data_IF_141145372486
#
_entry.id   IF_141145372486
#
_cell.length_a   1.000
_cell.length_b   1.000
_cell.length_c   1.000
_cell.angle_alpha   90.00
_cell.angle_beta   90.00
_cell.angle_gamma   90.00
#
_symmetry.space_group_name_H-M   'P 1'
#
loop_
_entity.id
_entity.type
_entity.pdbx_description
1 polymer ?
#
# COMPACT_ATOMS: atom_id res chain seq x y z
N UNK A 1 29.91 22.94 8.88
CA UNK A 1 29.00 23.27 8.09
C UNK A 1 27.62 22.07 8.32
N UNK A 2 26.62 22.88 9.28
CA UNK A 2 25.61 22.09 9.85
C UNK A 2 24.54 22.03 8.20
N UNK A 3 24.73 20.75 7.55
CA UNK A 3 24.20 20.35 6.64
C UNK A 3 22.64 21.08 7.28
N UNK A 4 21.80 21.45 5.91
CA UNK A 4 20.43 21.88 5.95
C UNK A 4 19.48 20.47 5.88
N UNK A 5 19.12 19.91 6.31
CA UNK A 5 18.14 18.92 6.69
C UNK A 5 16.63 18.91 6.20
N UNK A 6 16.80 18.67 5.04
CA UNK A 6 14.82 18.47 5.04
C UNK A 6 13.83 17.93 5.88
N UNK A 7 12.76 18.71 5.95
CA UNK A 7 12.04 17.76 7.15
C UNK A 7 11.18 16.83 6.63
N UNK A 8 10.53 15.94 7.03
CA UNK A 8 9.79 15.17 6.58
C UNK A 8 8.04 15.83 6.07
N UNK A 9 8.02 15.80 5.00
CA UNK A 9 6.52 15.91 4.54
C UNK A 9 5.41 14.85 5.09
N UNK A 10 4.23 15.32 4.92
CA UNK A 10 3.14 14.47 4.96
C UNK A 10 3.00 13.32 4.50
N UNK A 11 3.08 13.54 2.88
CA UNK A 11 3.69 12.46 2.16
C UNK A 11 4.60 11.20 2.52
N UNK A 12 5.64 11.84 3.17
CA UNK A 12 6.26 11.12 3.68
C UNK A 12 6.31 10.24 4.75
N UNK A 13 5.29 10.44 5.58
CA UNK A 13 4.70 9.68 6.66
C UNK A 13 3.90 8.97 6.17
N UNK A 14 2.74 8.47 5.11
CA UNK A 14 2.05 8.18 4.67
C UNK A 14 2.99 6.74 3.79
N UNK A 15 3.89 7.37 3.28
CA UNK A 15 4.66 6.22 2.96
C UNK A 15 5.31 5.09 3.43
N UNK A 16 5.68 5.80 5.06
CA UNK A 16 6.22 4.44 5.90
C UNK A 16 5.38 4.05 6.77
N UNK A 17 4.15 4.31 6.46
CA UNK A 17 2.55 3.88 6.94
C UNK A 17 2.26 2.60 6.05
N UNK A 18 2.32 3.13 4.26
CA UNK A 18 2.09 2.30 3.20
C UNK A 18 3.01 0.86 3.29
N UNK A 19 4.15 1.04 3.42
CA UNK A 19 5.21 0.29 3.29
C UNK A 19 4.82 -0.71 4.49
N UNK A 20 4.97 -0.28 5.92
CA UNK A 20 4.87 -0.83 6.94
C UNK A 20 3.12 -2.01 6.90
N UNK A 21 2.89 -1.38 6.11
CA UNK A 21 1.01 -2.42 6.30
C UNK A 21 1.54 -3.12 5.05
N UNK A 22 1.87 -3.07 3.82
CA UNK A 22 2.02 -3.79 2.60
C UNK A 22 2.77 -5.18 3.02
N UNK A 23 3.56 -4.88 3.92
CA UNK A 23 4.85 -6.14 4.27
C UNK A 23 4.55 -6.82 5.67
N UNK A 24 3.52 -5.89 5.69
CA UNK A 24 2.98 -6.83 7.19
C UNK A 24 3.97 -6.60 8.43
N UNK A 25 4.37 -5.96 8.12
CA UNK A 25 5.48 -5.28 9.54
C UNK A 25 5.59 -5.13 10.70
N UNK A 26 4.37 -5.45 11.57
CA UNK A 26 3.85 -5.01 12.67
C UNK A 26 4.33 -5.41 13.90
N UNK A 27 4.87 -6.59 14.13
CA UNK A 27 6.20 -7.11 14.88
C UNK A 27 7.86 -6.62 14.68
N UNK A 28 7.94 -6.19 13.81
CA UNK A 28 9.36 -5.47 13.52
C UNK A 28 9.39 -3.75 13.78
N UNK A 29 8.45 -3.04 13.99
CA UNK A 29 8.93 -2.09 14.42
C UNK A 29 9.95 -1.59 15.40
N UNK A 30 9.89 -2.63 16.48
CA UNK A 30 11.11 -2.15 17.88
C UNK A 30 12.17 -3.03 16.48
N UNK A 31 12.58 -3.57 15.87
CA UNK A 31 13.62 -3.71 15.60
C UNK A 31 14.62 -2.51 14.45
N UNK A 32 15.86 -3.13 14.24
CA UNK A 32 16.66 -1.94 13.07
C UNK A 32 15.94 -2.48 11.55
N UNK A 33 15.92 -4.09 11.79
CA UNK A 33 15.51 -4.38 10.19
C UNK A 33 14.51 -4.16 9.08
N UNK A 34 13.08 -4.01 9.28
CA UNK A 34 12.55 -2.69 8.96
C UNK A 34 13.12 -1.64 8.48
N UNK A 35 13.51 -0.91 9.06
CA UNK A 35 14.31 0.46 8.50
C UNK A 35 15.29 0.49 7.92
N UNK A 36 16.31 -0.47 7.97
CA UNK A 36 17.29 -0.67 6.89
C UNK A 36 16.71 -1.08 5.70
N UNK A 37 15.81 -2.18 5.50
CA UNK A 37 15.35 -2.12 4.21
C UNK A 37 14.15 -1.17 3.81
N UNK A 38 13.82 -0.65 4.60
CA UNK A 38 12.87 0.83 4.32
C UNK A 38 13.87 1.98 3.42
N UNK A 39 15.30 1.89 3.61
CA UNK A 39 16.40 2.88 3.56
C UNK A 39 16.65 2.15 1.95
N UNK A 40 17.17 0.89 2.07
CA UNK A 40 17.65 0.69 0.63
C UNK A 40 16.33 0.36 -0.36
N UNK A 41 15.48 0.70 -0.15
CA UNK A 41 13.81 1.02 -1.04
C UNK A 41 13.90 2.03 -1.56
N UNK A 42 15.02 3.08 -1.46
CA UNK A 42 14.78 4.15 -1.89
C UNK A 42 13.30 4.69 -2.60
N UNK A 43 12.45 4.69 -1.39
CA UNK A 43 11.13 5.21 -1.96
C UNK A 43 11.00 6.57 -1.90
N UNK A 44 11.93 7.04 -1.10
CA UNK A 44 11.62 8.94 -0.84
C UNK A 44 12.88 10.11 -1.85
N UNK A 45 12.00 10.69 -2.27
CA UNK A 45 13.10 11.27 -2.93
C UNK A 45 14.48 11.92 -2.35
N UNK A 46 14.73 11.86 -0.70
CA UNK A 46 15.88 12.08 -0.65
C UNK A 46 16.23 11.17 0.37
N UNK A 47 17.53 10.66 0.76
CA UNK A 47 18.30 10.23 0.96
C UNK A 47 17.40 10.31 2.85
N UNK A 48 16.81 9.39 3.26
CA UNK A 48 16.30 9.15 4.86
C UNK A 48 16.96 8.20 4.95
N UNK A 49 17.97 8.02 6.19
CA UNK A 49 18.57 7.10 7.03
C UNK A 49 17.43 6.30 7.79
N UNK A 50 17.53 4.85 8.26
CA UNK A 50 17.18 4.17 8.76
C UNK A 50 17.06 4.56 10.13
N UNK A 51 17.98 5.56 10.51
CA UNK A 51 17.81 6.28 11.92
C UNK A 51 16.83 7.20 11.98
N UNK A 52 16.63 8.41 10.98
CA UNK A 52 15.45 9.07 11.15
C UNK A 52 14.28 8.88 10.71
N UNK A 53 14.50 7.50 9.15
CA UNK A 53 12.79 6.68 9.86
C UNK A 53 12.42 6.48 11.08
N UNK A 54 13.07 5.46 11.21
CA UNK A 54 12.76 5.05 12.91
C UNK A 54 12.30 6.08 14.06
N UNK A 55 13.07 7.28 13.38
CA UNK A 55 12.72 8.36 14.86
C UNK A 55 11.54 9.24 14.53
N UNK A 56 11.23 9.16 13.46
CA UNK A 56 10.28 9.85 12.57
C UNK A 56 8.89 9.58 12.83
N UNK A 57 9.01 8.07 12.59
CA UNK A 57 7.67 7.20 12.91
C UNK A 57 7.46 7.37 14.35
N UNK A 58 8.44 6.89 15.58
CA UNK A 58 8.24 6.61 17.15
C UNK A 58 7.53 8.42 17.33
N UNK A 59 8.30 9.29 17.14
CA UNK A 59 7.44 10.67 17.31
C UNK A 59 7.05 11.73 16.86
N UNK A 60 6.67 11.20 15.44
CA UNK A 60 5.39 12.18 14.50
C UNK A 60 4.29 11.53 14.42
N UNK A 61 5.15 10.23 13.45
CA UNK A 61 3.68 9.17 12.69
C UNK A 61 2.98 8.56 13.93
N UNK A 62 3.39 7.91 14.54
CA UNK A 62 2.54 6.70 15.74
C UNK A 62 1.23 7.97 16.74
N UNK A 63 2.42 9.35 17.18
CA UNK A 63 1.35 10.02 17.85
C UNK A 63 0.15 10.81 16.99
N UNK A 64 0.16 11.13 15.47
CA UNK A 64 -0.82 11.50 14.51
C UNK A 64 -1.98 11.17 14.13
N UNK A 65 -2.82 11.21 15.05
CA UNK A 65 -3.77 10.02 14.22
C UNK A 65 -4.30 10.08 13.06
N UNK A 66 -4.20 11.18 12.96
CA UNK A 66 -4.84 12.07 11.54
C UNK A 66 -4.26 10.90 10.44
N UNK A 67 -2.88 10.47 10.90
CA UNK A 67 -2.40 9.67 9.84
C UNK A 67 -2.97 8.25 9.60
N UNK A 68 -3.66 7.79 10.74
CA UNK A 68 -3.84 6.56 10.40
C UNK A 68 -5.55 6.08 9.93
N UNK A 69 -6.12 7.34 10.25
CA UNK A 69 -7.50 7.77 9.95
C UNK A 69 -7.48 7.93 8.13
N UNK A 70 -6.62 8.89 7.39
CA UNK A 70 -6.40 8.88 6.26
C UNK A 70 -5.87 7.56 5.50
N UNK A 71 -5.14 6.69 6.08
CA UNK A 71 -4.47 5.31 5.49
C UNK A 71 -5.29 4.39 5.53
N UNK A 72 -6.35 4.00 6.55
CA UNK A 72 -7.49 3.15 6.62
C UNK A 72 -8.33 3.33 5.22
N UNK A 73 -8.73 4.76 5.57
CA UNK A 73 -9.73 5.35 3.94
C UNK A 73 -9.13 5.11 2.95
N UNK A 74 -7.39 5.17 2.66
CA UNK A 74 -7.14 4.60 1.19
C UNK A 74 -7.01 3.35 1.17
N UNK A 75 -6.69 2.40 2.39
CA UNK A 75 -6.86 1.20 2.02
C UNK A 75 -8.24 0.63 1.77
N UNK A 76 -9.37 0.86 2.31
CA UNK A 76 -10.64 0.42 1.97
C UNK A 76 -11.33 1.02 0.36
N UNK A 77 -10.82 2.15 0.04
CA UNK A 77 -10.57 2.67 -1.18
C UNK A 77 -9.77 1.95 -2.27
N UNK A 78 -8.63 1.50 -1.98
CA UNK A 78 -8.11 0.65 -3.00
C UNK A 78 -8.82 -1.22 -2.64
N UNK A 79 -9.87 -1.46 -1.38
CA UNK A 79 -9.61 -2.92 -1.60
C UNK A 79 -11.49 -2.73 -2.15
N UNK A 80 -11.87 -1.29 -2.11
CA UNK A 80 -13.13 -1.41 -2.68
C UNK A 80 -12.81 -1.49 -4.72
N UNK A 81 -12.04 -0.57 -4.92
CA UNK A 81 -11.62 -0.55 -6.56
C UNK A 81 -11.06 -2.26 -7.06
N UNK A 82 -10.58 -3.00 -6.14
CA UNK A 82 -10.06 -4.37 -6.36
C UNK A 82 -11.41 -4.76 -6.51
N UNK A 83 -12.58 -5.07 -5.61
CA UNK A 83 -13.93 -5.54 -5.57
C UNK A 83 -14.64 -5.49 -6.79
N UNK A 84 -14.43 -4.01 -7.20
CA UNK A 84 -15.51 -3.61 -8.10
C UNK A 84 -14.85 -4.40 -9.34
N UNK A 85 -13.30 -4.50 -9.80
CA UNK A 85 -12.75 -4.85 -10.78
C UNK A 85 -12.68 -6.80 -10.77
N UNK A 86 -13.05 -6.98 -9.93
CA UNK A 86 -13.07 -8.59 -9.78
C UNK A 86 -14.79 -8.99 -9.78
N UNK A 87 -15.79 -8.27 -9.94
CA UNK A 87 -17.53 -8.58 -10.20
C UNK A 87 -17.33 -8.07 -11.48
N UNK A 88 -16.67 -6.89 -11.84
CA UNK A 88 -16.81 -7.22 -13.63
C UNK A 88 -16.26 -8.48 -14.33
N UNK A 89 -14.63 -8.96 -13.60
CA UNK A 89 -14.16 -10.27 -14.52
C UNK A 89 -14.77 -11.11 -14.02
N UNK A 90 -15.69 -11.38 -13.49
CA UNK A 90 -16.53 -12.46 -12.62
C UNK A 90 -18.15 -12.55 -14.04
N UNK A 91 -18.66 -10.97 -14.16
CA UNK A 91 -19.60 -11.12 -15.32
C UNK A 91 -19.26 -11.64 -16.17
N UNK A 92 -17.81 -11.09 -17.06
CA UNK A 92 -17.28 -10.76 -18.24
C UNK A 92 -16.94 -12.39 -18.75
N UNK A 93 -16.84 -13.39 -17.86
CA UNK A 93 -16.44 -14.48 -17.92
C UNK A 93 -17.97 -15.34 -17.58
N UNK A 94 -18.91 -15.11 -16.95
CA UNK A 94 -19.89 -15.42 -17.39
C UNK A 94 -20.80 -15.52 -18.30
N UNK A 95 -21.12 -14.40 -19.11
CA UNK A 95 -21.26 -13.98 -20.45
C UNK A 95 -20.36 -15.18 -21.48
N UNK A 96 -19.19 -15.32 -21.31
CA UNK A 96 -18.21 -15.98 -22.44
C UNK A 96 -19.10 -17.26 -21.74
N UNK A 97 -19.52 -17.70 -20.76
CA UNK A 97 -19.99 -19.14 -20.42
C UNK A 97 -21.48 -19.56 -21.01
N UNK A 98 -22.44 -18.39 -21.06
CA UNK A 98 -23.49 -18.45 -21.95
C UNK A 98 -23.35 -18.64 -23.63
N UNK A 99 -22.38 -17.99 -23.67
CA UNK A 99 -22.33 -17.81 -25.39
C UNK A 99 -21.61 -18.97 -25.75
N UNK A 100 -20.75 -19.29 -24.83
CA UNK A 100 -20.35 -21.03 -25.22
C UNK A 100 -21.12 -21.96 -25.19
N UNK A 101 -22.11 -22.21 -24.18
CA UNK A 101 -23.43 -22.74 -24.09
C UNK A 101 -24.29 -22.71 -24.95
N UNK A 102 -24.45 -21.73 -25.53
CA UNK A 102 -25.23 -21.76 -26.94
C UNK A 102 -24.87 -21.82 -28.27
N UNK A 103 -23.34 -22.03 -28.54
CA UNK A 103 -22.76 -22.17 -29.79
C UNK A 103 -22.84 -23.80 -29.42
N UNK A 104 -22.53 -24.30 -28.50
CA UNK A 104 -22.71 -25.55 -28.57
C UNK A 104 -23.67 -26.35 -28.93
N UNK A 105 -24.82 -25.66 -28.01
CA UNK A 105 -26.04 -26.34 -28.70
C UNK A 105 -26.53 -26.05 -30.03
N UNK A 106 -25.83 -25.14 -30.87
CA UNK A 106 -26.09 -24.66 -32.08
C UNK A 106 -25.46 -25.83 -33.10
N UNK A 107 -24.10 -27.01 -32.22
CA UNK A 107 -23.63 -27.58 -33.38
C UNK A 107 -23.30 -28.93 -33.31
N UNK A 108 -25.54 -29.30 -32.48
CA UNK A 108 -25.56 -30.59 -32.42
C UNK A 108 -27.12 -30.72 -32.78
N UNK A 109 -27.47 -29.72 -33.46
CA UNK A 109 -28.44 -30.15 -34.57
C UNK A 109 -28.35 -29.55 -36.09
#
# INVERSE_FOLDING_TARGET
MAGYRREYTLAEDKLILSWIVRIKAYYQLRGTRLWKDLEVAEIFEEDRTWQSLKNRFLKKVIPNRTNFEDTCDTLANEANLIYEQLQKFIGDFNELQVKFSRFQFFLVL
#
